data_IF_930783788967
#
_entry.id   IF_930783788967
#
_cell.length_a   1.000
_cell.length_b   1.000
_cell.length_c   1.000
_cell.angle_alpha   90.00
_cell.angle_beta   90.00
_cell.angle_gamma   90.00
#
_symmetry.space_group_name_H-M   'P 1'
#
loop_
_entity.id
_entity.type
_entity.pdbx_description
1 polymer ?
#
# COMPACT_ATOMS: atom_id res chain seq x y z
N UNK A 1 2.32 -20.64 0.91
CA UNK A 1 3.35 -19.68 0.75
C UNK A 1 3.82 -19.15 2.50
N UNK A 2 5.23 -18.48 3.10
CA UNK A 2 5.08 -18.02 4.64
C UNK A 2 5.09 -16.55 4.23
N UNK A 3 4.49 -15.76 4.88
CA UNK A 3 4.31 -14.23 4.93
C UNK A 3 4.58 -13.53 6.06
N UNK A 4 5.33 -12.30 6.15
CA UNK A 4 5.88 -11.80 7.35
C UNK A 4 4.79 -10.90 7.16
N UNK A 5 4.70 -10.24 8.58
CA UNK A 5 3.64 -8.76 8.60
C UNK A 5 4.21 -8.12 9.42
N UNK A 6 4.35 -6.37 8.82
CA UNK A 6 5.57 -5.18 10.05
C UNK A 6 4.47 -5.39 11.28
N UNK A 7 4.67 -5.28 12.69
CA UNK A 7 3.77 -4.93 13.42
C UNK A 7 3.56 -3.16 13.05
N UNK A 8 2.50 -3.00 13.30
CA UNK A 8 1.38 -1.59 13.65
C UNK A 8 1.77 -0.88 13.83
N UNK A 9 2.66 -1.29 15.34
CA UNK A 9 3.71 0.32 15.83
C UNK A 9 4.90 0.64 15.42
N UNK A 10 4.89 -0.12 14.47
CA UNK A 10 6.31 0.52 13.31
C UNK A 10 5.78 1.71 12.35
N UNK A 11 4.60 1.54 12.17
CA UNK A 11 3.94 2.76 11.52
C UNK A 11 3.38 4.20 12.33
N UNK A 12 3.89 4.30 13.63
CA UNK A 12 3.24 5.11 14.56
C UNK A 12 4.29 6.30 14.76
N UNK A 13 3.48 7.81 14.80
CA UNK A 13 4.67 8.91 14.55
C UNK A 13 5.40 9.27 13.41
N UNK A 14 4.68 8.72 12.39
CA UNK A 14 5.34 8.60 11.08
C UNK A 14 5.80 10.16 10.19
N UNK A 15 6.89 11.11 10.23
CA UNK A 15 6.46 12.68 9.53
C UNK A 15 5.82 12.97 8.54
N UNK A 16 4.74 13.29 8.42
CA UNK A 16 3.90 13.75 7.73
C UNK A 16 3.22 12.92 7.02
N UNK A 17 2.87 12.00 8.08
CA UNK A 17 1.82 10.79 7.60
C UNK A 17 0.83 10.48 8.10
N UNK A 18 -0.21 11.67 7.83
CA UNK A 18 -1.62 11.27 8.62
C UNK A 18 -2.36 10.29 8.25
N UNK A 19 -2.12 9.27 7.45
CA UNK A 19 -3.41 8.46 6.21
C UNK A 19 -3.51 7.50 7.17
N UNK A 20 -4.54 6.89 7.07
CA UNK A 20 -5.76 5.75 7.75
C UNK A 20 -4.60 4.98 6.71
N UNK A 21 -4.23 3.47 7.18
CA UNK A 21 -4.29 2.22 5.94
C UNK A 21 -5.46 1.55 5.84
N UNK A 22 -5.67 1.58 4.56
CA UNK A 22 -6.52 0.88 3.92
C UNK A 22 -5.75 -0.87 3.39
N UNK A 23 -6.47 -1.93 3.57
CA UNK A 23 -6.50 -3.05 3.31
C UNK A 23 -6.93 -3.63 2.57
N UNK A 24 -6.60 -4.87 1.44
CA UNK A 24 -7.31 -5.55 0.79
C UNK A 24 -6.53 -7.35 0.53
N UNK A 25 -7.31 -8.01 0.91
CA UNK A 25 -6.87 -9.02 0.90
C UNK A 25 -7.24 -10.19 -0.25
N UNK A 26 -5.87 -10.16 -1.43
CA UNK A 26 -5.53 -10.97 -2.23
C UNK A 26 -5.63 -12.83 -2.04
N UNK A 27 -5.55 -13.34 -3.01
CA UNK A 27 -5.34 -14.77 -3.01
C UNK A 27 -4.19 -15.14 -3.76
N UNK A 28 -3.10 -15.51 -3.37
CA UNK A 28 -1.56 -16.22 -4.12
C UNK A 28 -1.77 -17.00 -4.72
N UNK A 29 -1.87 -16.62 -5.86
CA UNK A 29 -1.92 -17.37 -6.57
C UNK A 29 -0.77 -18.25 -7.03
N UNK A 30 -0.79 -19.80 -6.97
CA UNK A 30 0.12 -20.70 -6.89
C UNK A 30 -0.96 -22.13 -6.90
N UNK A 31 -1.03 -22.55 -8.15
CA UNK A 31 -2.72 -23.46 -8.42
C UNK A 31 -2.84 -24.43 -7.40
N UNK A 32 -3.26 -24.99 -6.42
CA UNK A 32 -3.58 -25.80 -5.41
C UNK A 32 -2.97 -25.20 -3.68
N UNK A 33 -2.61 -23.63 -3.86
CA UNK A 33 -2.61 -23.45 -2.24
C UNK A 33 -3.78 -22.18 -1.76
N UNK A 34 -4.01 -22.39 -0.60
CA UNK A 34 -4.92 -21.34 -0.43
C UNK A 34 -4.55 -20.10 0.85
N UNK A 35 -3.16 -19.70 -0.01
CA UNK A 35 -2.84 -18.82 0.74
C UNK A 35 -3.17 -17.58 0.70
N UNK A 36 -3.21 -16.31 1.05
CA UNK A 36 -4.01 -15.09 0.86
C UNK A 36 -2.79 -14.27 1.44
N UNK A 37 -2.47 -12.90 0.89
CA UNK A 37 -1.66 -11.83 1.39
C UNK A 37 -2.48 -11.02 1.14
N UNK A 38 -2.39 -9.87 1.96
CA UNK A 38 -2.73 -8.16 2.47
C UNK A 38 -2.12 -7.30 1.85
N UNK A 39 -2.50 -6.56 1.14
CA UNK A 39 -1.81 -5.43 0.31
C UNK A 39 -2.26 -4.34 0.85
N UNK A 40 -1.72 -3.21 2.03
CA UNK A 40 -1.85 -2.09 2.10
C UNK A 40 -2.04 -1.02 1.44
N UNK A 41 -2.78 -0.02 1.14
CA UNK A 41 -2.70 1.27 0.30
C UNK A 41 -3.19 2.19 1.12
N UNK A 42 -3.34 3.23 0.84
CA UNK A 42 -3.88 4.72 1.22
C UNK A 42 -5.16 5.14 0.18
N UNK A 43 -6.33 5.33 0.58
CA UNK A 43 -7.20 5.96 -0.55
C UNK A 43 -8.04 6.90 -0.09
N UNK A 44 -7.32 8.43 -0.68
CA UNK A 44 -7.73 9.73 -0.06
C UNK A 44 -7.84 10.73 -1.25
N UNK A 45 -9.06 11.52 -0.94
CA UNK A 45 -10.24 12.49 -1.70
C UNK A 45 -11.28 11.72 -2.06
N UNK A 46 -12.01 12.71 -3.04
CA UNK A 46 -13.33 12.36 -3.27
C UNK A 46 -13.35 11.02 -4.21
N UNK A 47 -13.82 10.45 -3.69
CA UNK A 47 -14.49 8.22 -4.55
C UNK A 47 -15.35 8.93 -5.63
N UNK A 48 -15.95 9.98 -5.94
CA UNK A 48 -16.73 10.21 -7.03
C UNK A 48 -16.13 11.12 -7.69
N UNK A 49 -14.25 11.07 -7.42
CA UNK A 49 -13.49 12.40 -8.59
C UNK A 49 -13.72 11.60 -10.16
N UNK A 50 -13.79 12.42 -11.05
CA UNK A 50 -13.61 12.23 -12.85
C UNK A 50 -12.24 11.60 -12.77
N UNK A 51 -11.27 11.88 -11.69
CA UNK A 51 -9.91 11.02 -12.18
C UNK A 51 -9.17 10.85 -10.51
N UNK A 52 -8.51 9.34 -11.17
CA UNK A 52 -7.80 8.87 -9.94
C UNK A 52 -6.26 8.91 -10.36
N UNK A 53 -5.41 9.58 -9.31
CA UNK A 53 -4.33 9.06 -9.49
C UNK A 53 -4.02 8.02 -8.84
N UNK A 54 -3.02 7.28 -9.30
CA UNK A 54 -2.65 5.93 -9.13
C UNK A 54 -0.95 6.14 -8.92
N UNK A 55 -0.63 6.48 -7.45
CA UNK A 55 1.00 6.38 -6.97
C UNK A 55 1.51 5.19 -6.96
N UNK A 56 2.54 4.49 -8.36
CA UNK A 56 3.09 2.97 -7.82
C UNK A 56 4.43 3.10 -7.56
N UNK A 57 4.82 3.20 -5.96
CA UNK A 57 6.18 3.47 -5.81
C UNK A 57 6.84 2.49 -6.20
N UNK A 58 8.43 2.84 -5.92
CA UNK A 58 9.53 1.26 -6.50
C UNK A 58 10.40 1.45 -5.08
N UNK A 59 11.76 0.73 -5.69
CA UNK A 59 12.55 -0.11 -4.96
C UNK A 59 13.40 1.23 -4.16
N UNK A 60 13.59 1.30 -2.52
CA UNK A 60 12.95 0.25 -2.06
C UNK A 60 11.82 0.66 -1.08
N UNK A 61 11.03 1.66 -1.74
CA UNK A 61 10.44 2.45 -1.33
C UNK A 61 8.85 1.54 -0.71
N UNK A 62 8.05 3.15 -0.15
CA UNK A 62 6.80 2.68 0.38
C UNK A 62 5.78 3.91 -0.40
N UNK A 63 4.29 3.50 -0.18
CA UNK A 63 3.40 4.72 0.13
C UNK A 63 3.87 6.42 0.47
N UNK A 64 4.60 6.02 1.56
CA UNK A 64 5.17 6.95 2.23
C UNK A 64 5.90 8.64 1.44
N UNK A 65 6.83 7.65 0.23
CA UNK A 65 7.44 8.57 -0.68
C UNK A 65 6.29 9.85 -1.00
N UNK A 66 5.27 9.27 -1.39
CA UNK A 66 3.85 10.06 -2.05
C UNK A 66 2.96 11.37 -1.16
N UNK A 67 3.97 11.01 0.40
CA UNK A 67 2.86 11.89 1.42
C UNK A 67 2.79 13.53 1.14
N UNK A 68 3.88 13.98 0.55
CA UNK A 68 3.94 15.84 0.25
C UNK A 68 3.14 15.62 -1.23
N UNK A 69 3.26 14.72 -1.94
CA UNK A 69 2.51 14.49 -3.55
C UNK A 69 0.57 14.52 -3.27
N UNK A 70 0.56 13.60 -2.31
CA UNK A 70 -0.78 12.97 -2.26
C UNK A 70 -1.95 14.46 -1.59
N UNK A 71 -1.64 15.40 -0.64
CA UNK A 71 -2.28 16.26 -0.27
C UNK A 71 -1.98 17.51 -1.90
N UNK A 72 -1.26 17.77 -2.30
CA UNK A 72 -1.60 18.09 -3.83
C UNK A 72 -2.83 17.55 -4.79
N UNK A 73 -2.52 16.46 -4.98
CA UNK A 73 -3.44 15.79 -6.16
C UNK A 73 -5.08 16.16 -5.46
N UNK A 74 -5.05 15.54 -4.36
CA UNK A 74 -6.17 15.77 -3.28
C UNK A 74 -6.74 17.87 -3.32
N UNK A 75 -6.20 18.16 -3.56
CA UNK A 75 -6.53 19.62 -2.94
C UNK A 75 -7.28 20.10 -4.47
N UNK A 76 -6.31 19.39 -5.86
CA UNK A 76 -6.31 19.62 -7.45
C UNK A 76 -8.06 19.10 -7.60
N UNK A 77 -8.60 18.45 -6.16
CA UNK A 77 -9.88 17.78 -6.78
C UNK A 77 -9.90 15.78 -7.33
N UNK A 78 -8.45 15.22 -7.01
CA UNK A 78 -8.58 14.24 -7.66
C UNK A 78 -8.66 13.31 -6.05
N UNK A 79 -8.79 11.67 -7.13
CA UNK A 79 -8.65 10.83 -6.02
C UNK A 79 -7.43 10.07 -5.38
N UNK A 80 -6.81 9.78 -4.67
CA UNK A 80 -5.46 9.26 -5.07
C UNK A 80 -5.17 8.28 -4.19
N UNK A 81 -5.08 7.40 -4.87
CA UNK A 81 -4.50 5.50 -4.62
C UNK A 81 -2.94 5.35 -4.43
N UNK A 82 -2.82 4.88 -3.12
CA UNK A 82 -0.93 5.15 -3.69
C UNK A 82 -0.67 3.38 -2.65
N UNK A 83 -0.92 2.02 -3.48
CA UNK A 83 -0.72 0.79 -2.51
C UNK A 83 0.71 0.91 -2.36
N UNK A 84 1.04 -0.08 -1.00
CA UNK A 84 2.78 -0.81 -1.40
C UNK A 84 2.27 -2.15 -1.99
N UNK A 85 3.54 -2.12 -2.78
CA UNK A 85 4.00 -3.22 -3.02
C UNK A 85 3.93 -4.66 -2.55
N UNK A 86 3.50 -5.89 -2.93
CA UNK A 86 3.98 -7.14 -1.53
C UNK A 86 5.35 -7.14 -1.81
N UNK A 87 6.26 -7.58 -0.22
CA UNK A 87 7.30 -7.16 0.23
C UNK A 87 7.34 -5.63 0.58
N UNK A 88 6.81 -5.09 0.61
CA UNK A 88 7.54 -3.37 1.33
C UNK A 88 6.01 -2.72 1.97
N UNK A 89 6.25 -1.49 2.39
CA UNK A 89 5.65 -0.69 3.08
C UNK A 89 4.75 -1.62 4.67
N UNK A 90 3.57 -1.28 4.52
CA UNK A 90 2.49 -2.43 5.39
C UNK A 90 1.91 -3.78 5.08
N UNK A 91 2.13 -3.81 3.42
CA UNK A 91 1.72 -4.62 2.89
C UNK A 91 2.43 -6.16 3.39
N UNK A 92 2.27 -7.69 3.36
CA UNK A 92 2.66 -8.74 3.62
C UNK A 92 3.87 -8.65 2.76
N UNK A 93 5.08 -9.50 3.30
CA UNK A 93 5.80 -10.02 2.78
C UNK A 93 6.89 -11.03 2.81
N UNK A 94 6.50 -11.97 1.43
CA UNK A 94 6.82 -12.90 1.40
C UNK A 94 8.44 -13.60 2.21
N UNK A 95 8.78 -14.95 2.95
CA UNK A 95 10.14 -14.71 3.35
C UNK A 95 10.67 -15.30 2.43
N UNK A 96 10.65 -15.93 1.58
CA UNK A 96 11.79 -16.70 0.13
C UNK A 96 11.32 -15.67 -0.54
N UNK A 97 12.22 -15.40 -1.33
CA UNK A 97 12.78 -14.74 -2.61
C UNK A 97 12.16 -15.13 -4.08
N UNK A 98 11.98 -16.46 -3.95
CA UNK A 98 11.27 -17.83 -5.13
C UNK A 98 9.50 -16.81 -4.89
N UNK A 99 8.94 -16.66 -4.02
CA UNK A 99 7.85 -15.92 -3.86
C UNK A 99 7.44 -14.90 -4.31
N UNK A 100 8.29 -14.12 -4.85
CA UNK A 100 7.78 -12.84 -5.56
C UNK A 100 7.75 -12.73 -7.32
#
# INVERSE_FOLDING_TARGET
>A
MEALRTPDDRFVNLPGWPYAPQYTTIASGVSGDSTTLRIAHIDEGPRDSAATVLCMHGEPSWSYLYRKMIPVFVAAGHRVVAPDLIGFGRSDKPVERSDY
#
